data_IF_401237489894
#
_entry.id   IF_401237489894
#
_cell.length_a   1.000
_cell.length_b   1.000
_cell.length_c   1.000
_cell.angle_alpha   90.00
_cell.angle_beta   90.00
_cell.angle_gamma   90.00
#
_symmetry.space_group_name_H-M   'P 1'
#
loop_
_entity.id
_entity.type
_entity.pdbx_description
1 polymer ?
#
# COMPACT_ATOMS: atom_id res chain seq x y z
N UNK A 1 -16.09 -20.86 13.27
CA UNK A 1 -15.58 -19.18 13.05
C UNK A 1 -13.94 -19.37 12.56
N UNK A 2 -14.11 -18.92 11.17
CA UNK A 2 -13.19 -18.73 10.33
C UNK A 2 -11.83 -17.69 11.07
N UNK A 3 -10.79 -18.21 11.24
CA UNK A 3 -9.75 -17.71 12.00
C UNK A 3 -9.35 -16.34 10.95
N UNK A 4 -9.63 -15.52 12.28
CA UNK A 4 -9.15 -13.99 11.26
C UNK A 4 -7.53 -13.64 10.82
N UNK A 5 -7.09 -13.55 10.09
CA UNK A 5 -5.27 -13.57 10.07
C UNK A 5 -5.50 -11.87 9.95
N UNK A 6 -4.47 -11.44 10.22
CA UNK A 6 -3.96 -10.39 9.81
C UNK A 6 -2.82 -10.25 8.32
N UNK A 7 -3.24 -8.96 7.50
CA UNK A 7 -2.49 -9.34 6.65
C UNK A 7 -1.04 -8.39 6.70
N UNK A 8 -0.20 -9.56 6.41
CA UNK A 8 1.44 -8.68 6.44
C UNK A 8 1.54 -7.58 5.72
N UNK A 9 2.02 -6.73 6.63
CA UNK A 9 2.06 -5.62 6.21
C UNK A 9 3.07 -5.27 5.56
N UNK A 10 4.25 -5.46 5.82
CA UNK A 10 5.76 -5.39 4.98
C UNK A 10 5.08 -5.87 3.79
N UNK A 11 4.34 -7.01 2.93
CA UNK A 11 4.29 -8.06 2.12
C UNK A 11 3.10 -6.96 1.47
N UNK A 12 2.02 -6.36 1.47
CA UNK A 12 1.29 -5.64 1.43
C UNK A 12 2.12 -4.26 0.72
N UNK A 13 2.76 -3.72 1.61
CA UNK A 13 3.18 -2.19 1.30
C UNK A 13 4.35 -2.91 -0.17
N UNK A 14 4.99 -3.55 -0.25
CA UNK A 14 5.95 -3.94 -1.35
C UNK A 14 4.51 -4.46 -2.29
N UNK A 15 3.51 -5.41 -2.25
CA UNK A 15 3.51 -5.80 -3.28
C UNK A 15 1.88 -4.37 -4.02
N UNK A 16 2.13 -3.05 -3.15
CA UNK A 16 1.36 -2.26 -4.06
C UNK A 16 2.31 -1.27 -5.17
N UNK A 17 1.72 -1.58 -6.11
CA UNK A 17 2.52 -0.79 -7.53
C UNK A 17 3.79 -1.79 -7.85
N UNK A 18 3.93 -2.91 -7.45
CA UNK A 18 5.13 -3.62 -7.62
C UNK A 18 5.80 -3.35 -7.10
N UNK A 19 5.87 -2.73 -5.68
CA UNK A 19 7.39 -2.19 -5.03
C UNK A 19 7.41 -0.74 -5.25
N UNK A 20 6.98 0.00 -6.58
CA UNK A 20 7.10 1.34 -6.14
C UNK A 20 6.90 2.26 -5.17
N UNK A 21 5.55 1.56 -4.78
CA UNK A 21 5.50 2.18 -3.76
C UNK A 21 5.98 2.56 -2.24
N UNK A 22 6.40 1.38 -1.80
CA UNK A 22 7.26 1.44 -1.20
C UNK A 22 8.42 2.07 -1.37
N UNK A 23 9.46 2.06 -2.08
CA UNK A 23 10.38 2.88 -2.45
C UNK A 23 10.30 4.22 -2.71
N UNK A 24 8.95 5.05 -2.77
CA UNK A 24 8.58 5.91 -2.98
C UNK A 24 8.27 6.56 -1.74
N UNK A 25 7.56 5.93 -0.87
CA UNK A 25 7.43 5.95 0.79
C UNK A 25 9.00 6.69 1.71
N UNK A 26 9.80 5.18 1.24
CA UNK A 26 11.19 5.31 1.60
C UNK A 26 12.19 6.70 1.34
N UNK A 27 11.75 7.03 -0.04
CA UNK A 27 12.62 8.37 -0.59
C UNK A 27 11.58 9.78 -0.03
N UNK A 28 10.59 9.79 0.33
CA UNK A 28 9.61 10.80 0.79
C UNK A 28 9.73 10.98 2.14
N UNK A 29 9.87 9.85 2.97
CA UNK A 29 10.50 10.05 4.62
C UNK A 29 12.15 10.61 4.77
N UNK A 30 12.89 10.20 3.70
CA UNK A 30 14.41 10.48 3.91
C UNK A 30 14.22 11.91 3.43
N UNK A 31 13.62 12.45 2.14
CA UNK A 31 13.76 13.65 1.92
C UNK A 31 13.29 14.49 3.23
N UNK A 32 11.48 14.42 3.74
CA UNK A 32 10.99 14.94 4.49
C UNK A 32 12.01 15.24 5.98
N UNK A 33 12.66 14.47 6.78
CA UNK A 33 12.98 14.09 7.84
C UNK A 33 14.90 14.55 7.24
N UNK A 34 15.52 15.05 5.92
CA UNK A 34 16.98 15.98 5.88
C UNK A 34 16.23 17.25 5.58
N UNK A 35 15.36 17.69 5.31
CA UNK A 35 14.86 18.75 5.44
C UNK A 35 14.30 19.50 6.90
N UNK A 36 13.75 18.59 7.61
CA UNK A 36 14.04 18.89 8.75
C UNK A 36 14.52 19.18 9.40
N UNK A 37 15.28 18.39 9.42
CA UNK A 37 16.93 18.89 10.25
C UNK A 37 17.34 20.11 9.97
N UNK A 38 17.84 20.11 8.25
CA UNK A 38 17.95 21.00 7.70
C UNK A 38 17.59 22.59 8.12
N UNK A 39 16.49 22.59 8.15
CA UNK A 39 15.41 24.11 8.54
C UNK A 39 14.98 23.96 10.21
N UNK A 40 15.08 23.26 10.87
CA UNK A 40 14.32 22.70 11.84
C UNK A 40 12.73 23.16 12.24
N UNK A 41 12.25 23.16 11.02
CA UNK A 41 10.78 23.44 10.98
C UNK A 41 10.02 21.88 11.07
N UNK A 42 8.92 22.07 10.81
CA UNK A 42 8.24 20.44 11.07
C UNK A 42 8.00 19.80 9.67
N UNK A 43 8.16 19.22 9.35
CA UNK A 43 7.42 18.12 8.21
C UNK A 43 6.75 17.21 8.60
N UNK A 44 6.00 16.65 7.42
CA UNK A 44 4.69 16.18 7.37
C UNK A 44 5.05 14.78 6.19
N UNK A 45 4.49 13.68 6.64
CA UNK A 45 4.19 12.57 5.54
C UNK A 45 2.80 11.69 5.88
N UNK A 46 1.96 11.60 4.95
CA UNK A 46 0.67 10.93 5.25
C UNK A 46 0.42 9.91 4.11
N UNK A 47 -0.32 8.56 4.39
CA UNK A 47 -0.66 7.52 4.31
C UNK A 47 -2.20 7.40 4.27
N UNK A 48 -2.66 7.69 3.03
CA UNK A 48 -3.87 7.10 2.77
C UNK A 48 -4.12 5.75 2.10
N UNK A 49 -5.16 4.96 2.37
CA UNK A 49 -5.94 3.95 1.64
C UNK A 49 -7.51 3.46 1.83
N UNK A 50 -7.77 4.20 0.43
CA UNK A 50 -9.29 4.19 0.24
C UNK A 50 -9.30 2.69 -0.28
N UNK A 51 -10.43 1.39 0.09
CA UNK A 51 -10.40 0.65 -0.23
C UNK A 51 -12.25 0.33 -0.60
N UNK A 52 -11.97 0.06 -1.91
CA UNK A 52 -13.45 -0.37 -2.74
C UNK A 52 -13.27 -2.03 -3.06
N UNK A 53 -14.79 -2.43 -2.84
CA UNK A 53 -14.61 -3.72 -3.81
C UNK A 53 -14.83 -3.51 -5.33
N UNK A 54 -13.81 -4.67 -5.78
CA UNK A 54 -14.02 -5.25 -7.12
C UNK A 54 -15.15 -5.90 -7.71
N UNK A 55 -15.73 -5.98 -8.72
CA UNK A 55 -16.61 -7.63 -9.39
C UNK A 55 -17.67 -7.69 -8.54
N UNK A 56 -18.52 -8.77 -8.52
CA UNK A 56 -19.82 -8.99 -7.72
C UNK A 56 -19.20 -9.55 -6.54
N UNK A 57 -20.18 -9.20 -5.39
CA UNK A 57 -20.32 -9.86 -3.97
C UNK A 57 -19.57 -11.40 -3.89
N UNK A 58 -18.74 -11.69 -3.27
CA UNK A 58 -18.10 -12.80 -2.90
C UNK A 58 -16.44 -13.44 -3.96
N UNK A 59 -16.32 -12.16 -4.52
CA UNK A 59 -14.97 -12.61 -5.88
C UNK A 59 -14.16 -12.49 -5.40
N UNK A 60 -14.09 -11.51 -3.74
CA UNK A 60 -12.69 -11.51 -3.01
C UNK A 60 -11.84 -10.13 -3.81
N UNK A 61 -12.41 -9.63 -4.64
CA UNK A 61 -11.27 -8.85 -5.13
C UNK A 61 -11.66 -7.16 -4.55
N UNK A 62 -10.59 -6.61 -4.28
CA UNK A 62 -10.42 -5.31 -3.99
C UNK A 62 -10.09 -4.46 -4.88
N UNK A 63 -10.36 -2.74 -5.01
CA UNK A 63 -9.16 -1.82 -5.55
C UNK A 63 -8.67 -1.17 -4.01
N UNK A 64 -7.50 -1.40 -3.97
CA UNK A 64 -6.93 -0.23 -3.21
C UNK A 64 -6.04 0.78 -3.58
N UNK A 65 -6.79 2.08 -3.63
CA UNK A 65 -6.46 3.38 -4.27
C UNK A 65 -5.70 3.81 -2.74
N UNK A 66 -4.12 3.85 -2.84
CA UNK A 66 -2.88 4.44 -2.45
C UNK A 66 -2.76 5.55 -2.46
N UNK A 67 -2.60 6.73 -1.65
CA UNK A 67 -2.25 7.94 -1.51
C UNK A 67 -1.55 8.56 -0.64
N UNK A 68 0.30 8.57 -1.06
CA UNK A 68 1.49 9.46 -0.70
C UNK A 68 1.16 10.74 -0.85
N UNK A 69 1.10 11.34 0.70
CA UNK A 69 1.04 13.37 0.58
C UNK A 69 1.68 13.38 1.90
N UNK A 70 3.26 14.44 1.16
CA UNK A 70 3.96 14.82 1.79
C UNK A 70 4.69 16.38 1.73
N UNK A 71 4.85 16.94 3.00
CA UNK A 71 5.33 18.29 3.05
C UNK A 71 6.85 18.30 3.74
N UNK A 72 7.25 18.94 3.01
CA UNK A 72 8.43 18.94 3.51
C UNK A 72 9.02 20.69 3.70
N UNK A 73 9.82 20.81 4.73
CA UNK A 73 9.72 22.15 4.39
C UNK A 73 11.80 22.54 4.43
N UNK A 74 10.93 23.72 3.56
CA UNK A 74 12.88 24.58 2.81
C UNK A 74 12.60 25.59 4.15
N UNK A 75 13.99 26.18 3.74
CA UNK A 75 14.76 27.23 4.01
C UNK A 75 13.44 28.70 4.00
N UNK A 76 13.02 28.48 2.34
CA UNK A 76 12.28 29.35 2.18
C UNK A 76 10.76 28.84 1.34
N UNK A 77 9.87 28.55 2.66
CA UNK A 77 8.64 27.98 2.01
C UNK A 77 8.26 26.23 2.43
N UNK A 78 7.64 25.67 1.70
CA UNK A 78 7.15 24.25 1.63
C UNK A 78 7.48 23.70 0.35
N UNK A 79 7.60 22.43 0.46
CA UNK A 79 7.66 21.51 -0.98
C UNK A 79 6.39 20.46 -0.20
N UNK A 80 5.50 20.18 -1.50
CA UNK A 80 4.47 19.23 -1.61
C UNK A 80 4.50 18.95 -2.69
N UNK A 81 4.53 17.35 -2.40
CA UNK A 81 4.02 16.53 -3.49
C UNK A 81 2.80 15.13 -3.39
N UNK A 82 2.13 14.85 -3.87
CA UNK A 82 1.37 14.04 -3.80
C UNK A 82 1.08 12.87 -5.06
N UNK A 83 1.38 11.80 -4.51
CA UNK A 83 1.10 10.91 -5.61
C UNK A 83 -0.17 9.73 -5.15
N UNK A 84 -1.18 9.34 -5.92
CA UNK A 84 -2.02 8.92 -6.17
C UNK A 84 -1.75 7.66 -6.95
N UNK A 85 -2.01 6.35 -6.39
CA UNK A 85 -2.36 4.98 -7.32
C UNK A 85 -3.11 3.91 -6.74
N UNK A 86 -3.63 3.18 -7.63
CA UNK A 86 -4.76 2.28 -7.62
C UNK A 86 -4.07 0.78 -7.75
N UNK A 87 -4.26 -0.12 -7.02
CA UNK A 87 -4.20 -1.86 -7.19
C UNK A 87 -4.51 -2.70 -7.16
N UNK A 88 -5.22 -3.79 -8.11
CA UNK A 88 -6.34 -4.42 -7.23
C UNK A 88 -5.35 -5.48 -6.69
N UNK A 89 -6.08 -5.50 -6.00
CA UNK A 89 -5.94 -6.88 -4.49
C UNK A 89 -6.77 -7.77 -4.55
N UNK A 90 -6.74 -9.03 -3.81
CA UNK A 90 -7.34 -10.20 -3.11
C UNK A 90 -7.22 -10.10 -2.33
N UNK A 91 -8.63 -9.96 -1.37
CA UNK A 91 -9.15 -10.78 -0.09
C UNK A 91 -9.06 -11.77 -0.14
N UNK A 92 -8.31 -12.94 0.96
CA UNK A 92 -8.96 -14.33 1.14
C UNK A 92 -9.91 -14.40 1.71
N UNK A 93 -10.62 -15.53 2.12
CA UNK A 93 -11.51 -15.69 3.34
C UNK A 93 -11.26 -15.60 4.56
N UNK A 94 -9.67 -16.20 4.57
CA UNK A 94 -9.37 -15.73 6.35
C UNK A 94 -9.18 -14.14 6.70
N UNK A 95 -9.34 -13.09 5.90
CA UNK A 95 -8.79 -11.78 6.21
C UNK A 95 -7.70 -11.40 5.27
N UNK A 96 -6.50 -12.16 5.07
CA UNK A 96 -5.61 -11.36 4.32
C UNK A 96 -5.62 -11.05 2.53
N UNK A 97 -4.95 -10.16 2.55
CA UNK A 97 -5.03 -8.93 1.19
C UNK A 97 -3.48 -9.49 0.34
N UNK A 98 -3.53 -9.97 -0.15
CA UNK A 98 -2.48 -9.92 -1.09
C UNK A 98 -2.87 -9.79 -2.78
N UNK A 99 -1.64 -9.64 -3.93
CA UNK A 99 -1.51 -9.00 -5.26
C UNK A 99 -2.44 -10.64 -5.67
N UNK A 100 -1.94 -11.86 -5.24
CA UNK A 100 -2.49 -12.96 -5.51
C UNK A 100 -3.69 -13.86 -4.62
N UNK A 101 -4.70 -14.15 -5.55
CA UNK A 101 -5.72 -14.85 -5.05
C UNK A 101 -4.45 -16.17 -3.67
N UNK A 102 -5.25 -16.07 -2.49
CA UNK A 102 -5.03 -17.24 -1.52
C UNK A 102 -5.24 -19.24 -1.87
N UNK A 103 -4.24 -19.37 -2.37
CA UNK A 103 -4.77 -21.26 -3.06
C UNK A 103 -5.30 -21.30 -4.06
N UNK A 104 -4.90 -20.98 -5.00
CA UNK A 104 -5.65 -21.87 -6.22
C UNK A 104 -4.39 -23.03 -6.32
N UNK A 105 -4.34 -24.34 -5.19
CA UNK A 105 -3.14 -25.47 -5.12
C UNK A 105 -4.67 -26.56 -5.52
N UNK A 106 -4.88 -25.99 -6.36
CA UNK A 106 -6.22 -26.72 -6.92
C UNK A 106 -6.07 -26.84 -8.35
N UNK A 107 -5.88 -26.37 -9.44
CA UNK A 107 -5.61 -26.23 -11.02
C UNK A 107 -5.18 -27.47 -11.75
N UNK A 108 -3.88 -28.56 -10.72
CA UNK A 108 -3.89 -29.31 -11.29
C UNK A 108 -3.33 -30.68 -10.51
N UNK A 109 -4.76 -31.17 -9.60
CA UNK A 109 -4.61 -32.63 -9.50
C UNK A 109 -5.03 -33.60 -10.97
N UNK A 110 -3.86 -33.39 -11.29
CA UNK A 110 -3.08 -34.20 -12.50
C UNK A 110 -4.00 -36.23 -12.36
N UNK A 111 -4.75 -36.20 -13.09
CA UNK A 111 -5.46 -37.61 -13.27
C UNK A 111 -4.30 -38.49 -13.45
N UNK A 112 -3.72 -39.83 -12.40
CA UNK A 112 -3.64 -40.74 -12.83
C UNK A 112 -4.37 -41.71 -12.02
#
# INVERSE_FOLDING_TARGET
>A
MSEFKSTDACEFLTDLTGGAFAEQIGMAISDVCSQVIATGKKGQVKLTFDITQLGEKGMGQVSVKHKLDYTAPETFGTRKEDYVRETPMYCGRNGTVSLFPADEVQLFKTEM
#
